data_IF_539037914715
#
_entry.id   IF_539037914715
#
_cell.length_a   1.000
_cell.length_b   1.000
_cell.length_c   1.000
_cell.angle_alpha   90.00
_cell.angle_beta   90.00
_cell.angle_gamma   90.00
#
_symmetry.space_group_name_H-M   'P 1'
#
loop_
_entity.id
_entity.type
_entity.pdbx_description
1 polymer ?
#
# COMPACT_ATOMS: atom_id res chain seq x y z
N UNK A 1 20.22 -21.91 -13.50
CA UNK A 1 20.04 -21.03 -12.95
C UNK A 1 18.14 -20.63 -12.59
N UNK A 2 17.91 -20.47 -11.12
CA UNK A 2 16.60 -20.40 -11.12
C UNK A 2 16.37 -19.00 -10.87
N UNK A 3 15.57 -18.59 -11.55
CA UNK A 3 14.76 -17.30 -11.55
C UNK A 3 13.93 -17.22 -9.75
N UNK A 4 14.98 -17.01 -9.08
CA UNK A 4 14.34 -16.65 -7.84
C UNK A 4 13.70 -14.95 -7.86
N UNK A 5 12.40 -15.08 -7.68
CA UNK A 5 11.32 -13.79 -7.41
C UNK A 5 12.27 -12.68 -7.22
N UNK A 6 12.11 -12.06 -7.85
CA UNK A 6 12.42 -10.21 -7.84
C UNK A 6 11.31 -10.17 -6.34
N UNK A 7 11.79 -10.36 -5.67
CA UNK A 7 11.27 -9.73 -4.04
C UNK A 7 11.81 -8.08 -4.16
N UNK A 8 11.45 -7.52 -5.03
CA UNK A 8 12.50 -6.15 -4.82
C UNK A 8 11.92 -5.46 -3.29
N UNK A 9 13.25 -5.91 -2.42
CA UNK A 9 13.51 -5.26 -1.25
C UNK A 9 13.17 -4.23 -1.10
N UNK A 10 12.77 -3.65 -0.14
CA UNK A 10 12.55 -2.30 0.21
C UNK A 10 13.61 -1.66 0.37
N UNK A 11 14.93 -1.91 0.07
CA UNK A 11 16.20 -1.53 0.91
C UNK A 11 16.26 -0.30 0.01
N UNK A 12 15.73 0.17 -0.99
CA UNK A 12 15.55 1.24 -1.95
C UNK A 12 15.06 2.41 -0.94
N UNK A 13 13.80 1.79 -0.70
CA UNK A 13 13.00 3.18 -0.17
C UNK A 13 13.87 3.10 1.31
N UNK A 14 14.17 2.26 2.11
CA UNK A 14 14.82 2.10 3.39
C UNK A 14 15.75 3.33 3.31
N UNK A 15 16.54 3.29 2.16
CA UNK A 15 17.57 4.01 2.01
C UNK A 15 17.62 5.39 1.46
N UNK A 16 16.45 5.68 1.08
CA UNK A 16 16.23 7.27 0.72
C UNK A 16 14.98 7.38 2.11
N UNK A 17 14.37 7.00 3.05
CA UNK A 17 13.84 7.61 4.17
C UNK A 17 14.93 7.40 4.89
N UNK A 18 16.40 6.93 5.41
CA UNK A 18 17.85 6.97 6.06
C UNK A 18 18.01 8.28 5.84
N UNK A 19 18.37 8.93 4.86
CA UNK A 19 18.17 10.63 4.79
C UNK A 19 17.75 11.45 5.43
N UNK A 20 18.13 12.12 6.74
CA UNK A 20 17.53 12.78 7.59
C UNK A 20 16.99 13.58 6.71
N UNK A 21 15.68 14.36 6.45
CA UNK A 21 14.17 15.30 6.00
C UNK A 21 13.95 15.19 4.49
N UNK A 22 13.86 13.72 4.67
CA UNK A 22 12.80 13.50 3.57
C UNK A 22 11.46 12.91 3.58
N UNK A 23 10.50 13.66 2.47
CA UNK A 23 8.85 13.05 2.70
C UNK A 23 9.36 12.51 1.36
N UNK A 24 7.96 11.24 1.57
CA UNK A 24 7.26 10.12 0.90
C UNK A 24 5.93 10.82 0.72
N UNK A 25 5.11 10.82 -0.64
CA UNK A 25 3.92 10.99 -0.86
C UNK A 25 3.66 9.11 -1.13
N UNK A 26 2.56 9.01 -0.66
CA UNK A 26 1.69 7.79 -1.50
C UNK A 26 0.30 7.85 -2.20
N UNK A 27 0.50 7.83 -3.06
CA UNK A 27 -1.33 8.26 -3.66
C UNK A 27 -2.27 6.78 -3.35
N UNK A 28 -1.99 6.13 -4.84
CA UNK A 28 -3.28 4.76 -5.10
C UNK A 28 -2.73 4.13 -3.29
N UNK A 29 -1.36 3.56 -3.37
CA UNK A 29 -0.89 2.53 -2.27
C UNK A 29 -1.45 2.53 -0.69
N UNK A 30 -2.15 4.19 -0.54
CA UNK A 30 -2.39 4.34 0.46
C UNK A 30 -3.98 4.55 0.25
N UNK A 31 -4.67 4.67 -0.49
CA UNK A 31 -5.88 4.12 -0.78
C UNK A 31 -6.32 3.00 -0.79
N UNK A 32 -5.48 2.03 -0.97
CA UNK A 32 -6.00 0.34 -0.90
C UNK A 32 -5.26 -0.55 0.55
N UNK A 33 -4.50 0.67 1.05
CA UNK A 33 -3.98 -0.09 2.61
C UNK A 33 -4.13 0.95 3.52
N UNK A 34 -5.43 1.03 4.45
CA UNK A 34 -5.42 2.35 5.34
C UNK A 34 -4.59 2.17 6.71
N UNK A 35 -3.92 1.14 6.71
CA UNK A 35 -2.26 0.74 8.10
C UNK A 35 -1.42 0.81 7.14
N UNK A 36 -0.97 1.55 6.20
CA UNK A 36 0.01 1.50 4.76
C UNK A 36 1.40 1.76 5.69
N UNK A 37 1.28 2.69 7.07
CA UNK A 37 2.44 2.86 7.65
C UNK A 37 3.29 2.20 8.62
N UNK A 38 2.02 0.78 8.69
CA UNK A 38 2.32 -0.31 9.71
C UNK A 38 2.97 -1.54 8.72
N UNK A 39 2.55 -1.41 7.39
CA UNK A 39 2.74 -2.30 6.44
C UNK A 39 4.32 -2.14 6.14
N UNK A 40 4.83 -0.54 5.71
CA UNK A 40 6.07 -0.37 5.49
C UNK A 40 6.99 -0.92 6.87
N UNK A 41 6.53 -0.29 7.90
CA UNK A 41 7.72 -0.80 8.88
C UNK A 41 7.74 -1.76 8.99
N UNK A 42 6.98 -3.51 9.10
CA UNK A 42 7.12 -4.78 9.29
C UNK A 42 7.34 -5.28 8.22
N UNK A 43 7.16 -4.85 6.80
CA UNK A 43 7.64 -5.41 5.37
C UNK A 43 6.25 -6.35 5.36
N UNK A 44 5.17 -6.09 5.44
CA UNK A 44 4.04 -6.84 5.72
C UNK A 44 3.48 -6.63 4.21
N UNK A 45 2.70 -7.76 3.28
CA UNK A 45 2.11 -7.70 1.83
C UNK A 45 1.16 -6.54 1.95
N UNK A 46 1.05 -5.88 1.06
CA UNK A 46 0.01 -5.23 0.54
C UNK A 46 -1.35 -4.92 -0.05
N UNK A 47 -1.99 -4.38 0.07
CA UNK A 47 -3.48 -4.88 -0.14
C UNK A 47 -3.04 -4.17 -1.72
N UNK A 48 -4.01 -5.15 -2.88
CA UNK A 48 -3.85 -4.67 -4.55
C UNK A 48 -4.96 -3.28 -4.58
N UNK A 49 -4.76 -2.00 -4.74
CA UNK A 49 -5.63 -0.95 -5.55
C UNK A 49 -6.76 -1.55 -6.33
N UNK A 50 -8.38 -1.30 -6.77
CA UNK A 50 -8.54 -1.25 -7.47
C UNK A 50 -9.19 -0.03 -8.04
N UNK A 51 -8.58 0.32 -9.08
CA UNK A 51 -8.95 1.32 -10.06
C UNK A 51 -10.63 1.64 -10.58
N UNK A 52 -10.95 0.61 -10.42
CA UNK A 52 -12.22 0.06 -11.13
C UNK A 52 -13.32 1.13 -10.17
N UNK A 53 -12.85 1.70 -8.62
CA UNK A 53 -13.52 2.12 -7.65
C UNK A 53 -13.01 3.74 -7.16
N UNK A 54 -11.80 3.81 -8.10
CA UNK A 54 -10.91 5.26 -7.43
C UNK A 54 -11.87 6.47 -7.79
N UNK A 55 -12.60 6.28 -8.77
CA UNK A 55 -13.42 7.19 -8.39
C UNK A 55 -14.94 7.02 -8.48
N UNK A 56 -15.59 7.42 -7.54
CA UNK A 56 -16.71 6.42 -7.39
C UNK A 56 -17.82 6.84 -8.50
N UNK A 57 -18.03 5.75 -9.30
CA UNK A 57 -19.85 5.55 -10.32
C UNK A 57 -20.39 6.25 -9.16
N UNK A 58 -21.00 7.27 -9.16
CA UNK A 58 -22.14 8.12 -8.65
C UNK A 58 -23.79 7.15 -8.29
N UNK A 59 -23.53 7.16 -7.62
CA UNK A 59 -24.96 5.63 -6.80
C UNK A 59 -24.76 4.48 -6.97
N UNK A 60 -23.83 4.05 -6.94
CA UNK A 60 -23.65 2.56 -6.93
C UNK A 60 -22.74 1.99 -5.93
N UNK A 61 -22.97 1.90 -4.38
CA UNK A 61 -22.03 1.05 -3.39
C UNK A 61 -20.91 2.08 -3.23
N UNK A 62 -21.29 3.05 -2.73
CA UNK A 62 -20.36 4.24 -2.11
C UNK A 62 -19.27 3.65 -1.46
N UNK A 63 -19.25 2.69 -0.40
CA UNK A 63 -18.58 2.00 0.41
C UNK A 63 -17.61 1.25 -0.37
N UNK A 64 -17.44 0.54 -1.69
CA UNK A 64 -16.66 -0.41 -1.98
C UNK A 64 -15.28 0.23 -2.60
N UNK A 65 -14.45 -0.05 -2.53
CA UNK A 65 -12.66 0.60 -2.88
C UNK A 65 -12.53 1.68 -1.89
N UNK A 66 -13.48 2.43 -0.99
CA UNK A 66 -13.52 3.50 -0.27
C UNK A 66 -13.13 3.14 1.47
N UNK A 67 -13.93 2.50 1.79
CA UNK A 67 -13.71 2.60 3.36
C UNK A 67 -13.50 0.70 3.33
N UNK A 68 -13.74 0.37 2.36
CA UNK A 68 -13.98 -1.54 3.05
C UNK A 68 -12.60 -2.58 2.68
N UNK A 69 -11.05 -1.41 2.36
CA UNK A 69 -9.92 -2.30 2.73
C UNK A 69 -9.58 -2.92 3.82
N UNK A 70 -9.65 -3.91 3.40
CA UNK A 70 -9.31 -5.21 5.09
C UNK A 70 -7.68 -4.15 5.78
N UNK A 71 -7.71 -4.17 7.21
CA UNK A 71 -6.23 -4.00 8.07
C UNK A 71 -5.49 -5.55 7.99
N UNK A 72 -4.31 -5.00 7.98
CA UNK A 72 -3.59 -6.09 9.12
C UNK A 72 -4.48 -6.81 10.43
N UNK A 73 -4.42 -8.17 10.08
CA UNK A 73 -4.95 -8.55 11.53
C UNK A 73 -3.59 -9.09 12.25
N UNK A 74 -4.70 -8.13 13.36
CA UNK A 74 -3.67 -8.30 14.67
C UNK A 74 -3.31 -9.63 14.71
N UNK A 75 -2.10 -10.59 15.19
CA UNK A 75 -1.71 -11.69 15.98
C UNK A 75 -1.81 -11.62 16.74
#
# INVERSE_FOLDING_TARGET
>A
MPLSAIAISNQWFKAVVALRKKLISFGKLFIANPDLPERLATDAAFNTPDFATFYGKGDQNLEKGYTDYLFLTAS
#
